data_IF_285242690794
#
_entry.id   IF_285242690794
#
_cell.length_a   1.000
_cell.length_b   1.000
_cell.length_c   1.000
_cell.angle_alpha   90.00
_cell.angle_beta   90.00
_cell.angle_gamma   90.00
#
_symmetry.space_group_name_H-M   'P 1'
#
loop_
_entity.id
_entity.type
_entity.pdbx_description
1 polymer ?
#
# COMPACT_ATOMS: atom_id res chain seq x y z
N UNK A 1 6.95 30.35 15.68
CA UNK A 1 8.47 30.24 15.53
C UNK A 1 8.11 29.72 14.08
N UNK A 2 9.04 30.07 13.09
CA UNK A 2 9.01 29.57 11.64
C UNK A 2 9.42 27.48 11.94
N UNK A 3 10.06 27.17 12.89
CA UNK A 3 10.24 25.56 13.30
C UNK A 3 9.13 24.79 13.56
N UNK A 4 7.88 25.91 14.11
CA UNK A 4 6.75 25.10 15.35
C UNK A 4 6.38 24.20 14.20
N UNK A 5 5.76 24.82 13.19
CA UNK A 5 5.10 23.88 12.15
C UNK A 5 5.77 23.13 11.69
N UNK A 6 6.99 22.86 11.12
CA UNK A 6 7.36 21.82 10.43
C UNK A 6 7.68 20.72 11.73
N UNK A 7 8.60 20.91 13.02
CA UNK A 7 8.15 19.88 14.20
C UNK A 7 6.90 19.41 14.37
N UNK A 8 6.15 20.22 14.60
CA UNK A 8 4.44 19.70 14.21
C UNK A 8 3.66 19.10 13.66
N UNK A 9 4.28 19.00 12.43
CA UNK A 9 3.63 18.07 11.16
C UNK A 9 4.32 17.18 11.47
N UNK A 10 5.86 17.12 11.66
CA UNK A 10 6.88 15.85 11.18
C UNK A 10 6.32 15.03 12.72
N UNK A 11 6.00 15.51 13.57
CA UNK A 11 5.83 14.81 15.02
C UNK A 11 4.10 13.91 14.76
N UNK A 12 3.11 14.83 13.88
CA UNK A 12 2.35 14.49 13.85
C UNK A 12 2.00 13.24 12.47
N UNK A 13 2.91 13.56 11.48
CA UNK A 13 2.72 12.75 10.63
C UNK A 13 3.48 11.26 11.30
N UNK A 14 4.95 11.54 12.02
CA UNK A 14 5.40 10.10 12.34
C UNK A 14 4.98 9.75 13.37
N UNK A 15 3.96 10.06 14.24
CA UNK A 15 2.43 9.49 15.18
C UNK A 15 2.01 8.72 14.09
N UNK A 16 0.80 9.22 13.27
CA UNK A 16 0.06 9.08 12.47
C UNK A 16 1.29 7.83 11.50
N UNK A 17 1.91 7.52 11.34
CA UNK A 17 2.52 6.35 10.20
C UNK A 17 3.43 5.23 11.16
N UNK A 18 3.96 5.52 12.64
CA UNK A 18 4.39 4.50 13.59
C UNK A 18 3.32 3.53 13.50
N UNK A 19 4.06 2.53 13.08
CA UNK A 19 2.91 1.06 13.10
C UNK A 19 2.07 1.05 11.69
N UNK A 20 1.83 1.59 10.85
CA UNK A 20 1.60 1.36 9.20
C UNK A 20 1.99 0.05 8.94
N UNK A 21 0.82 -0.69 8.53
CA UNK A 21 0.66 -2.29 8.01
C UNK A 21 2.09 -2.31 7.29
N UNK A 22 2.33 -1.73 6.23
CA UNK A 22 3.79 -1.74 5.67
C UNK A 22 5.35 -1.70 6.62
N UNK A 23 5.51 -1.18 7.87
CA UNK A 23 6.37 -1.42 8.81
C UNK A 23 6.22 -3.05 9.08
N UNK A 24 5.40 -3.50 9.02
CA UNK A 24 5.18 -4.77 10.25
C UNK A 24 4.90 -5.77 8.62
N UNK A 25 4.65 -5.73 7.66
CA UNK A 25 5.17 -6.37 6.53
C UNK A 25 6.56 -6.35 6.08
N UNK A 26 7.62 -5.08 6.20
CA UNK A 26 8.61 -4.70 5.94
C UNK A 26 9.67 -5.73 6.62
N UNK A 27 9.20 -5.84 7.95
CA UNK A 27 9.74 -6.66 9.19
C UNK A 27 9.23 -7.87 9.13
N UNK A 28 8.21 -8.21 8.89
CA UNK A 28 7.92 -9.70 8.31
C UNK A 28 8.76 -10.45 7.51
N UNK A 29 8.74 -9.58 6.35
CA UNK A 29 9.28 -10.21 4.86
C UNK A 29 10.77 -10.31 5.14
N UNK A 30 11.30 -9.63 6.14
CA UNK A 30 12.86 -8.91 6.47
C UNK A 30 13.23 -10.39 7.24
N UNK A 31 12.27 -10.83 8.24
CA UNK A 31 12.43 -12.34 9.03
C UNK A 31 12.29 -13.45 8.66
N UNK A 32 11.80 -13.55 7.57
CA UNK A 32 11.38 -14.47 6.63
C UNK A 32 11.78 -14.89 5.46
N UNK A 33 12.83 -13.86 4.92
CA UNK A 33 14.25 -14.00 4.05
C UNK A 33 15.32 -13.73 4.55
N UNK A 34 16.34 -14.58 4.68
CA UNK A 34 18.17 -14.40 5.42
C UNK A 34 18.43 -13.59 4.47
N UNK A 35 17.96 -13.42 3.20
CA UNK A 35 18.38 -12.30 2.01
C UNK A 35 17.86 -10.98 1.84
N UNK A 36 18.16 -10.22 2.37
CA UNK A 36 16.87 -8.79 2.30
C UNK A 36 17.16 -8.37 0.91
N UNK A 37 17.92 -8.23 -0.23
CA UNK A 37 18.21 -7.93 -1.07
C UNK A 37 17.51 -8.34 -2.47
N UNK A 38 17.14 -9.98 -2.30
CA UNK A 38 16.30 -10.30 -3.18
C UNK A 38 15.20 -10.11 -3.02
N UNK A 39 14.85 -9.79 -1.36
CA UNK A 39 13.34 -8.92 -0.90
C UNK A 39 13.13 -7.82 -1.76
N UNK A 40 14.16 -7.17 -1.48
CA UNK A 40 13.95 -5.79 -2.04
C UNK A 40 13.96 -5.60 -3.70
N UNK A 41 14.88 -7.12 -3.98
CA UNK A 41 14.87 -6.44 -5.63
C UNK A 41 13.17 -6.93 -6.09
N UNK A 42 12.62 -8.78 -5.16
CA UNK A 42 11.77 -9.14 -5.87
C UNK A 42 10.12 -7.81 -5.63
N UNK A 43 10.32 -7.14 -4.47
CA UNK A 43 9.51 -6.19 -3.97
C UNK A 43 9.44 -5.13 -5.06
N UNK A 44 10.61 -4.93 -5.81
CA UNK A 44 10.98 -3.25 -6.20
C UNK A 44 10.43 -3.78 -7.46
N UNK A 45 10.94 -4.45 -8.14
CA UNK A 45 10.37 -5.58 -9.42
C UNK A 45 8.80 -5.64 -9.30
N UNK A 46 8.47 -6.50 -8.65
CA UNK A 46 6.86 -6.73 -8.62
C UNK A 46 5.84 -5.51 -8.63
N UNK A 47 6.85 -4.57 -7.54
CA UNK A 47 5.79 -2.96 -7.72
C UNK A 47 5.92 -2.51 -9.37
N UNK A 48 6.76 -2.81 -9.76
CA UNK A 48 6.78 -1.75 -11.46
C UNK A 48 6.37 -2.66 -12.08
N UNK A 49 6.02 -4.17 -12.27
CA UNK A 49 5.05 -4.87 -12.72
C UNK A 49 3.48 -4.52 -12.67
N UNK A 50 3.30 -4.03 -11.32
CA UNK A 50 2.18 -3.73 -11.12
C UNK A 50 1.69 -2.58 -11.83
N UNK A 51 2.36 -1.52 -11.07
CA UNK A 51 2.41 -0.17 -11.27
C UNK A 51 2.33 0.18 -12.67
N UNK A 52 3.45 -0.19 -13.46
CA UNK A 52 3.04 0.38 -15.07
C UNK A 52 1.89 0.14 -15.87
N UNK A 53 1.53 -1.26 -15.90
CA UNK A 53 0.16 -1.12 -16.46
C UNK A 53 -1.25 -0.61 -15.71
N UNK A 54 -0.74 -0.09 -14.90
CA UNK A 54 -2.04 0.16 -14.36
C UNK A 54 -1.88 1.91 -14.03
N UNK A 55 -0.66 2.66 -14.27
CA UNK A 55 -0.44 3.75 -15.01
C UNK A 55 -0.61 4.15 -16.90
N UNK A 56 -0.12 2.91 -17.13
CA UNK A 56 -0.74 3.35 -18.82
C UNK A 56 -1.95 3.07 -18.49
N UNK A 57 -3.00 2.19 -18.12
CA UNK A 57 -3.88 1.99 -18.37
C UNK A 57 -4.78 3.02 -17.82
N UNK A 58 -4.29 4.03 -16.58
CA UNK A 58 -4.97 5.25 -15.90
C UNK A 58 -4.48 6.67 -17.64
N UNK A 59 -3.28 6.58 -17.48
CA UNK A 59 -3.58 7.79 -18.80
C UNK A 59 -4.23 6.95 -20.36
N UNK A 60 -4.54 6.22 -20.60
CA UNK A 60 -5.45 5.87 -21.60
C UNK A 60 -6.51 6.19 -21.58
N UNK A 61 -6.88 6.24 -20.15
CA UNK A 61 -8.57 6.12 -20.01
C UNK A 61 -9.01 7.80 -18.94
N UNK A 62 -8.54 8.72 -19.44
CA UNK A 62 -8.86 9.73 -19.21
C UNK A 62 -9.18 10.59 -20.30
N UNK A 63 -10.72 11.00 -20.24
CA UNK A 63 -11.52 11.65 -19.24
C UNK A 63 -12.93 11.41 -18.55
N UNK A 64 -13.57 10.44 -18.74
CA UNK A 64 -14.24 9.52 -18.47
C UNK A 64 -13.76 8.73 -17.21
N UNK A 65 -12.81 8.36 -16.49
CA UNK A 65 -12.56 7.54 -15.86
C UNK A 65 -13.53 7.51 -14.09
N UNK A 66 -14.44 6.43 -14.37
CA UNK A 66 -15.51 6.43 -12.84
C UNK A 66 -14.73 5.86 -11.74
N UNK A 67 -14.08 6.98 -11.10
CA UNK A 67 -13.47 6.88 -9.77
C UNK A 67 -14.18 6.49 -8.83
N UNK A 68 -15.65 6.40 -8.82
CA UNK A 68 -16.83 5.74 -8.16
C UNK A 68 -16.82 4.44 -8.39
N UNK A 69 -16.73 3.80 -9.91
CA UNK A 69 -16.42 2.17 -9.75
C UNK A 69 -15.57 1.55 -9.29
N UNK A 70 -14.52 2.39 -9.71
CA UNK A 70 -12.60 1.72 -8.87
C UNK A 70 -13.15 1.54 -7.09
N UNK A 71 -13.46 2.84 -6.68
CA UNK A 71 -13.98 2.50 -5.33
C UNK A 71 -14.83 1.55 -5.03
N UNK A 72 -15.85 1.28 -5.68
CA UNK A 72 -16.47 0.35 -4.95
C UNK A 72 -16.13 -1.26 -5.69
N UNK A 73 -15.37 -1.41 -6.63
CA UNK A 73 -14.31 -2.56 -6.70
C UNK A 73 -13.51 -2.98 -6.27
N UNK A 74 -12.98 -1.98 -5.05
CA UNK A 74 -11.83 -2.05 -4.12
C UNK A 74 -12.38 -2.21 -2.86
N UNK A 75 -13.43 -1.24 -2.68
CA UNK A 75 -14.14 -1.75 -1.41
C UNK A 75 -15.06 -3.38 -1.33
N UNK A 76 -15.57 -3.50 -2.47
CA UNK A 76 -16.23 -5.52 -2.70
C UNK A 76 -14.80 -6.46 -2.81
N UNK A 77 -13.93 -6.10 -3.36
CA UNK A 77 -12.43 -6.83 -3.00
C UNK A 77 -12.37 -7.15 -1.40
N UNK A 78 -12.25 -5.28 -0.70
CA UNK A 78 -11.87 -5.72 0.39
C UNK A 78 -12.59 -6.83 1.64
N UNK A 79 -13.93 -6.30 0.90
CA UNK A 79 -15.10 -7.22 1.63
C UNK A 79 -14.91 -8.62 1.81
N UNK A 80 -14.74 -8.99 0.65
CA UNK A 80 -14.76 -10.63 0.45
C UNK A 80 -13.53 -11.14 0.97
N UNK A 81 -12.42 -10.70 0.72
CA UNK A 81 -11.13 -10.81 1.48
C UNK A 81 -11.55 -11.18 2.61
N UNK A 82 -11.79 -10.13 3.33
CA UNK A 82 -12.14 -9.84 4.99
C UNK A 82 -12.79 -10.96 5.69
N UNK A 83 -14.04 -11.28 4.40
CA UNK A 83 -14.96 -11.83 4.58
C UNK A 83 -14.18 -13.75 4.65
N UNK A 84 -13.42 -13.79 3.47
CA UNK A 84 -12.26 -15.35 3.75
C UNK A 84 -11.45 -15.51 4.61
N UNK A 85 -11.09 -14.37 4.88
CA UNK A 85 -10.11 -14.37 6.16
C UNK A 85 -10.85 -14.76 7.78
N UNK A 86 -11.99 -14.26 7.67
CA UNK A 86 -13.20 -14.62 9.13
C UNK A 86 -13.05 -15.93 8.89
N UNK A 87 -13.88 -16.23 8.10
CA UNK A 87 -13.88 -17.90 7.86
C UNK A 87 -13.17 -18.58 7.22
N UNK A 88 -12.18 -18.41 6.98
CA UNK A 88 -10.60 -19.73 7.12
C UNK A 88 -10.00 -19.14 8.35
N UNK A 89 -9.92 -18.23 9.36
CA UNK A 89 -9.91 -18.43 10.66
C UNK A 89 -10.41 -18.73 11.44
N UNK A 90 -11.67 -18.54 11.22
CA UNK A 90 -12.66 -19.63 12.17
C UNK A 90 -12.74 -20.63 11.81
#
# INVERSE_FOLDING_TARGET
GKYGVFLLTCVTFFLAEIGDKTQVATVALAAKYSNLYLVVAGTTIGMLIADVPAVFLGKVASPNFPFKLVRWIAASVFAVLGAIVLFKVF
#
